data_IF_693425993748
#
_entry.id   IF_693425993748
#
_cell.length_a   1.000
_cell.length_b   1.000
_cell.length_c   1.000
_cell.angle_alpha   90.00
_cell.angle_beta   90.00
_cell.angle_gamma   90.00
#
_symmetry.space_group_name_H-M   'P 1'
#
loop_
_entity.id
_entity.type
_entity.pdbx_description
1 polymer ?
#
# COMPACT_ATOMS: atom_id res chain seq x y z
N UNK A 1 40.35 67.13 -22.37
CA UNK A 1 39.69 65.73 -22.84
C UNK A 1 39.25 64.86 -21.69
N UNK A 2 38.26 64.66 -21.38
CA UNK A 2 38.06 63.83 -20.17
C UNK A 2 37.21 63.03 -20.62
N UNK A 3 37.19 61.66 -19.97
CA UNK A 3 36.40 60.30 -20.90
C UNK A 3 35.40 60.46 -18.93
N UNK A 4 34.18 59.90 -18.97
CA UNK A 4 33.29 58.95 -18.32
C UNK A 4 33.39 57.92 -18.05
N UNK A 5 33.89 57.48 -16.48
CA UNK A 5 33.90 56.28 -15.70
C UNK A 5 32.34 55.77 -15.85
N UNK A 6 31.87 54.97 -16.56
CA UNK A 6 30.31 54.51 -16.05
C UNK A 6 31.10 53.40 -15.16
N UNK A 7 30.21 53.38 -13.87
CA UNK A 7 29.92 52.46 -12.92
C UNK A 7 28.43 51.59 -13.03
N UNK A 8 28.59 50.04 -13.29
CA UNK A 8 28.02 49.60 -13.72
C UNK A 8 27.30 48.62 -12.26
N UNK A 9 26.57 49.38 -12.13
CA UNK A 9 25.35 48.30 -10.75
C UNK A 9 24.96 47.24 -11.62
N UNK A 10 25.51 45.60 -10.85
CA UNK A 10 24.97 44.56 -11.10
C UNK A 10 24.05 44.46 -10.01
N UNK A 11 22.86 44.10 -10.54
CA UNK A 11 21.57 43.63 -9.84
C UNK A 11 21.49 41.72 -9.69
N UNK A 12 21.93 41.73 -8.26
CA UNK A 12 22.29 40.10 -8.23
C UNK A 12 20.72 39.64 -7.92
N UNK A 13 20.18 38.99 -8.55
CA UNK A 13 18.61 38.46 -8.61
C UNK A 13 18.90 36.98 -7.38
N UNK A 14 18.70 36.87 -6.57
CA UNK A 14 18.54 36.07 -5.18
C UNK A 14 17.36 35.18 -5.97
N UNK A 15 17.61 34.20 -6.65
CA UNK A 15 16.58 33.57 -6.84
C UNK A 15 15.87 32.38 -5.63
N UNK A 16 15.49 32.44 -4.76
CA UNK A 16 14.62 32.10 -3.76
C UNK A 16 14.02 30.89 -4.31
N UNK A 17 15.17 29.45 -4.62
CA UNK A 17 14.59 28.16 -4.93
C UNK A 17 13.64 27.75 -3.63
N UNK A 18 12.51 28.00 -3.78
CA UNK A 18 11.68 26.94 -3.10
C UNK A 18 11.60 25.43 -2.77
N UNK A 19 12.44 25.06 -2.16
CA UNK A 19 12.58 23.65 -1.95
C UNK A 19 11.61 23.01 -1.74
N UNK A 20 10.76 22.59 -2.63
CA UNK A 20 9.48 21.26 -1.80
C UNK A 20 10.13 20.20 -0.92
N UNK A 21 9.97 20.23 -0.28
CA UNK A 21 10.23 19.11 1.25
C UNK A 21 9.79 17.67 0.24
N UNK A 22 10.80 16.79 -0.41
CA UNK A 22 10.02 15.90 -0.89
C UNK A 22 8.71 15.10 -0.02
N UNK A 23 7.85 15.04 -0.78
CA UNK A 23 6.75 14.26 -0.06
C UNK A 23 7.26 12.78 -0.53
N UNK A 24 6.95 12.44 1.68
CA UNK A 24 7.36 10.64 1.50
C UNK A 24 6.29 10.15 0.18
N UNK A 25 7.30 9.50 -0.24
CA UNK A 25 7.13 8.79 -1.28
C UNK A 25 6.20 7.44 -0.64
N UNK A 26 4.96 6.96 -1.01
CA UNK A 26 4.08 6.44 -0.76
C UNK A 26 4.26 4.93 -1.25
N UNK A 27 4.98 4.04 0.28
CA UNK A 27 5.05 2.86 -0.20
C UNK A 27 4.55 1.74 0.90
N UNK A 28 4.74 0.52 -0.04
CA UNK A 28 4.45 -0.70 0.95
C UNK A 28 5.82 -1.67 0.81
N UNK A 29 6.14 -2.43 2.22
CA UNK A 29 6.93 -3.16 2.55
C UNK A 29 6.35 -4.36 3.01
N UNK A 30 7.08 -5.86 2.08
CA UNK A 30 6.72 -6.55 2.52
C UNK A 30 8.10 -7.83 2.56
N UNK A 31 7.07 -8.65 3.93
CA UNK A 31 8.69 -9.31 4.28
C UNK A 31 8.01 -10.88 3.96
N UNK A 32 8.36 -11.78 3.25
CA UNK A 32 7.81 -13.25 2.76
C UNK A 32 9.33 -14.12 3.90
N UNK A 33 8.44 -14.73 4.49
CA UNK A 33 9.68 -15.84 5.41
C UNK A 33 8.70 -17.47 4.79
N UNK A 34 9.34 -17.49 3.79
CA UNK A 34 9.79 -19.51 3.41
C UNK A 34 10.39 -20.11 4.93
N UNK A 35 9.30 -21.52 4.69
CA UNK A 35 9.99 -22.19 5.63
C UNK A 35 11.30 -22.68 5.26
N UNK A 36 12.56 -23.12 5.73
CA UNK A 36 13.80 -23.57 5.34
C UNK A 36 14.16 -23.01 4.02
N UNK A 37 13.92 -21.84 4.18
CA UNK A 37 14.40 -20.99 2.65
C UNK A 37 14.66 -19.62 2.84
N UNK A 38 15.46 -18.59 2.42
CA UNK A 38 15.77 -17.22 2.20
C UNK A 38 14.33 -16.45 2.49
N UNK A 39 14.33 -15.34 3.18
CA UNK A 39 13.41 -14.65 3.52
C UNK A 39 13.38 -13.15 2.53
N UNK A 40 12.81 -13.36 1.74
CA UNK A 40 11.91 -12.35 0.24
C UNK A 40 12.08 -10.94 1.42
N UNK A 41 12.27 -9.78 0.34
CA UNK A 41 12.07 -8.49 1.12
C UNK A 41 12.06 -8.16 -0.17
N UNK A 42 10.65 -6.88 -0.32
CA UNK A 42 10.80 -5.95 -1.27
C UNK A 42 9.67 -4.85 -1.16
N UNK A 43 10.09 -3.64 -1.57
CA UNK A 43 9.07 -2.21 -1.32
C UNK A 43 9.11 -2.23 -2.81
N UNK A 44 8.05 -1.48 -2.94
CA UNK A 44 7.03 -0.90 -4.37
C UNK A 44 6.25 0.19 -3.71
N UNK A 45 6.19 1.58 -5.07
CA UNK A 45 4.88 2.41 -4.82
C UNK A 45 4.10 2.17 -4.58
N UNK A 46 3.03 2.60 -3.56
CA UNK A 46 1.62 2.44 -3.29
C UNK A 46 0.34 3.23 -3.59
N UNK A 47 -0.48 2.45 -3.80
CA UNK A 47 -1.58 3.41 -4.05
C UNK A 47 -2.89 3.34 -3.09
N UNK A 48 -4.15 3.86 -2.74
CA UNK A 48 -5.05 3.23 -1.52
C UNK A 48 -5.87 3.87 -2.56
N UNK A 49 -7.17 3.34 -2.47
CA UNK A 49 -8.52 3.79 -3.13
C UNK A 49 -10.00 3.43 -2.08
N UNK A 50 -10.17 4.12 -1.87
CA UNK A 50 -12.22 3.77 -1.11
C UNK A 50 -12.80 3.99 -2.36
N UNK A 51 -13.90 3.13 -2.34
CA UNK A 51 -14.75 2.23 -3.25
C UNK A 51 -15.81 2.53 -2.39
N UNK A 52 -17.54 3.02 -3.19
CA UNK A 52 -18.63 2.08 -2.87
C UNK A 52 -19.13 1.35 -4.18
N UNK A 53 -19.87 0.14 -3.00
CA UNK A 53 -20.14 -1.02 -4.03
C UNK A 53 -21.94 -0.62 -4.19
N UNK A 54 -22.19 -1.76 -5.32
CA UNK A 54 -23.63 -1.56 -5.06
C UNK A 54 -24.61 -2.48 -4.14
N UNK A 55 -25.19 -1.65 -3.09
CA UNK A 55 -25.31 -2.45 -1.66
C UNK A 55 -24.91 -1.49 -0.67
N UNK A 56 -24.64 -0.88 -0.49
CA UNK A 56 -24.11 -0.26 0.80
C UNK A 56 -22.28 -0.58 1.31
N UNK A 57 -22.12 -1.69 0.38
CA UNK A 57 -20.68 -2.45 1.11
C UNK A 57 -19.40 -1.34 0.62
N UNK A 58 -18.43 -0.95 1.54
CA UNK A 58 -17.66 -0.16 1.32
C UNK A 58 -16.54 -0.68 1.44
N UNK A 59 -15.63 0.05 0.71
CA UNK A 59 -14.34 -1.00 0.60
C UNK A 59 -12.66 -0.04 0.70
N UNK A 60 -11.97 -0.58 1.02
CA UNK A 60 -10.49 0.11 1.17
C UNK A 60 -9.69 -0.60 0.33
N UNK A 61 -9.20 -0.58 -0.74
CA UNK A 61 -8.43 -1.01 -1.73
C UNK A 61 -6.75 -0.98 -1.43
N UNK A 62 -5.80 -1.21 -0.87
CA UNK A 62 -4.30 -0.82 -0.77
C UNK A 62 -3.60 -1.83 -1.96
N UNK A 63 -2.96 -1.41 -2.93
CA UNK A 63 -2.06 -2.14 -3.97
C UNK A 63 -0.29 -1.49 -4.30
N UNK A 64 0.33 -2.27 -3.95
CA UNK A 64 1.50 -1.37 -4.79
C UNK A 64 2.13 -2.71 -5.38
N UNK A 65 3.11 -2.40 -6.55
CA UNK A 65 3.50 -3.79 -6.97
C UNK A 65 5.19 -2.93 -7.97
N UNK A 66 6.11 -3.82 -8.08
CA UNK A 66 7.52 -3.32 -8.49
C UNK A 66 8.04 -4.79 -8.85
N UNK A 67 8.51 -5.05 -10.41
CA UNK A 67 9.24 -6.16 -10.52
C UNK A 67 8.62 -7.54 -10.57
N UNK A 68 7.44 -7.37 -10.50
CA UNK A 68 6.55 -8.92 -10.58
C UNK A 68 6.41 -9.15 -9.02
N UNK A 69 6.69 -8.35 -8.10
CA UNK A 69 6.23 -8.38 -6.92
C UNK A 69 5.30 -8.04 -6.97
N UNK A 70 4.07 -7.77 -5.63
CA UNK A 70 3.26 -7.11 -5.04
C UNK A 70 1.99 -7.19 -4.34
N UNK A 71 1.41 -6.74 -3.45
CA UNK A 71 0.76 -6.99 -2.32
C UNK A 71 -0.73 -6.23 -2.79
N UNK A 72 -1.53 -6.81 -2.31
CA UNK A 72 -2.89 -6.26 -2.29
C UNK A 72 -3.74 -6.51 -1.01
N UNK A 73 -4.40 -5.54 -0.13
CA UNK A 73 -4.57 -5.47 0.58
C UNK A 73 -6.11 -4.64 0.73
N UNK A 74 -7.34 -5.67 0.83
CA UNK A 74 -8.59 -5.17 0.43
C UNK A 74 -9.56 -5.30 2.22
N UNK A 75 -9.47 -3.92 2.85
CA UNK A 75 -10.91 -4.16 3.83
C UNK A 75 -12.32 -3.75 3.28
N UNK A 76 -12.79 -4.68 3.69
CA UNK A 76 -14.53 -4.82 3.42
C UNK A 76 -15.52 -4.16 4.73
N UNK A 77 -16.55 -3.58 4.45
CA UNK A 77 -17.14 -2.92 5.93
C UNK A 77 -18.79 -3.04 5.02
N UNK A 78 -19.76 -2.92 5.87
CA UNK A 78 -21.37 -2.62 5.68
C UNK A 78 -20.59 -1.23 6.43
N UNK A 79 -21.42 -0.23 5.27
CA UNK A 79 -21.15 1.53 5.95
C UNK A 79 -19.87 1.92 6.01
N UNK A 80 -20.05 3.07 5.90
CA UNK A 80 -18.62 4.33 5.65
C UNK A 80 -18.26 4.44 6.99
N UNK A 81 -18.71 4.76 7.97
CA UNK A 81 -18.33 4.40 9.11
C UNK A 81 -17.41 3.67 9.85
N UNK A 82 -17.60 2.06 9.32
CA UNK A 82 -17.55 0.90 9.56
C UNK A 82 -15.89 0.67 8.79
N UNK A 83 -15.16 1.57 8.28
CA UNK A 83 -13.31 1.91 7.91
C UNK A 83 -12.76 2.31 8.87
N UNK A 84 -12.95 2.51 10.22
CA UNK A 84 -12.42 2.75 11.28
C UNK A 84 -10.77 2.73 11.25
N UNK A 85 -9.85 2.98 11.50
CA UNK A 85 -8.53 2.56 12.45
C UNK A 85 -8.97 1.62 13.12
N UNK A 86 -8.06 0.79 14.07
CA UNK A 86 -7.87 -0.76 14.84
C UNK A 86 -7.77 -1.90 13.75
N UNK A 87 -8.09 -3.13 14.81
CA UNK A 87 -8.19 -4.07 14.40
C UNK A 87 -9.15 -4.73 13.33
N UNK A 88 -8.49 -5.79 12.18
CA UNK A 88 -9.48 -6.12 11.34
C UNK A 88 -9.26 -7.64 11.21
N UNK A 89 -10.49 -8.53 11.30
CA UNK A 89 -9.95 -9.63 11.16
C UNK A 89 -9.71 -10.22 9.82
N UNK A 90 -8.77 -11.10 9.46
CA UNK A 90 -9.08 -11.80 8.56
C UNK A 90 -10.28 -12.59 7.80
N UNK A 91 -10.81 -12.33 6.53
CA UNK A 91 -11.43 -12.93 6.08
C UNK A 91 -11.42 -14.01 5.44
N UNK A 92 -11.89 -15.19 5.38
CA UNK A 92 -11.81 -16.39 4.69
C UNK A 92 -11.99 -16.85 3.52
N UNK A 93 -11.54 -17.42 2.54
CA UNK A 93 -11.88 -17.51 1.09
C UNK A 93 -13.06 -17.78 0.94
N UNK A 94 -13.92 -16.59 0.28
CA UNK A 94 -15.66 -16.99 0.12
C UNK A 94 -16.40 -16.05 0.92
N UNK A 95 -15.87 -15.82 1.94
CA UNK A 95 -16.50 -15.00 2.98
C UNK A 95 -17.38 -13.85 2.39
N UNK A 96 -18.90 -14.34 2.43
CA UNK A 96 -19.56 -13.24 2.43
C UNK A 96 -20.53 -12.43 2.73
N UNK A 97 -20.37 -13.26 4.33
CA UNK A 97 -21.25 -12.93 5.43
C UNK A 97 -20.84 -12.07 6.54
N UNK A 98 -19.43 -11.97 6.44
CA UNK A 98 -19.01 -11.01 7.83
C UNK A 98 -18.81 -9.52 7.44
N UNK A 99 -19.59 -8.28 8.46
CA UNK A 99 -20.02 -7.66 8.44
C UNK A 99 -19.11 -6.26 8.23
N UNK A 100 -17.75 -6.98 8.73
CA UNK A 100 -16.04 -6.62 8.44
C UNK A 100 -14.61 -7.35 8.07
N UNK A 101 -13.74 -7.17 7.56
CA UNK A 101 -12.56 -7.77 7.29
C UNK A 101 -11.79 -7.10 6.19
N UNK A 102 -10.77 -8.32 6.72
CA UNK A 102 -9.27 -7.87 5.10
C UNK A 102 -9.33 -9.08 4.80
N UNK A 103 -8.90 -8.77 3.63
CA UNK A 103 -8.19 -9.77 2.61
C UNK A 103 -6.82 -9.36 2.78
N UNK A 104 -5.63 -9.78 2.46
CA UNK A 104 -4.46 -9.95 2.18
C UNK A 104 -4.03 -10.77 1.45
N UNK A 105 -2.84 -10.55 0.24
CA UNK A 105 -2.54 -11.21 -0.82
C UNK A 105 -1.35 -10.78 -1.30
N UNK A 106 -0.45 -11.35 -1.64
CA UNK A 106 0.74 -11.24 -1.82
C UNK A 106 1.33 -11.88 -3.28
N UNK A 107 1.99 -11.42 -4.11
CA UNK A 107 2.76 -12.45 -5.03
C UNK A 107 4.25 -11.86 -5.38
N UNK A 108 4.66 -12.56 -5.24
CA UNK A 108 6.90 -12.37 -5.40
C UNK A 108 7.58 -13.33 -5.92
N UNK A 109 8.67 -13.13 -6.59
CA UNK A 109 9.48 -13.49 -7.24
C UNK A 109 10.52 -14.48 -6.94
N UNK A 110 10.80 -15.64 -7.54
CA UNK A 110 11.55 -16.30 -7.09
C UNK A 110 12.58 -16.49 -8.71
N UNK A 111 13.35 -15.88 -8.70
CA UNK A 111 14.16 -16.02 -9.80
C UNK A 111 13.29 -15.76 -10.74
N UNK A 112 12.89 -16.44 -12.01
CA UNK A 112 11.87 -15.99 -12.79
C UNK A 112 10.32 -17.27 -12.61
N UNK A 113 10.58 -17.73 -11.68
CA UNK A 113 8.66 -18.37 -10.80
C UNK A 113 8.39 -17.28 -9.90
N UNK A 114 6.72 -16.95 -10.25
CA UNK A 114 6.11 -16.05 -9.69
C UNK A 114 5.44 -17.09 -8.93
N UNK A 115 5.67 -17.00 -7.24
CA UNK A 115 4.66 -17.34 -6.24
C UNK A 115 3.59 -16.58 -5.47
N UNK A 116 2.66 -17.10 -5.08
CA UNK A 116 1.70 -16.28 -4.36
C UNK A 116 1.09 -16.84 -3.56
N UNK A 117 0.63 -16.04 -2.67
CA UNK A 117 -0.67 -16.67 -1.49
C UNK A 117 -1.15 -15.25 -1.03
N UNK A 118 -2.24 -15.94 -0.25
CA UNK A 118 -3.53 -15.24 0.36
C UNK A 118 -2.97 -15.67 1.65
N UNK A 119 -3.14 -14.32 2.94
CA UNK A 119 -3.06 -15.02 4.30
C UNK A 119 -4.32 -15.25 5.09
N UNK A 120 -4.58 -16.54 5.83
CA UNK A 120 -5.97 -17.44 6.17
C UNK A 120 -5.89 -17.07 7.63
N UNK A 121 -4.74 -16.49 7.80
CA UNK A 121 -4.18 -16.92 9.60
C UNK A 121 -3.53 -15.65 9.77
N UNK A 122 -3.93 -14.86 11.13
CA UNK A 122 -3.10 -13.35 11.71
C UNK A 122 -4.13 -12.22 11.63
N UNK A 123 -3.85 -11.15 10.95
CA UNK A 123 -4.44 -9.65 11.74
C UNK A 123 -3.69 -8.44 10.86
N UNK A 124 -4.96 -7.88 10.68
CA UNK A 124 -4.76 -6.23 10.11
C UNK A 124 -4.60 -5.76 11.04
N UNK A 125 -3.99 -4.42 10.98
CA UNK A 125 -3.85 -3.35 12.15
C UNK A 125 -3.75 -2.30 11.08
N UNK A 126 -5.35 -1.43 11.37
CA UNK A 126 -5.01 -0.20 9.88
C UNK A 126 -4.84 1.09 10.88
N UNK A 127 -4.41 1.67 11.04
CA UNK A 127 -3.94 3.35 11.77
C UNK A 127 -4.55 4.19 11.56
N UNK A 128 -4.26 4.33 10.10
CA UNK A 128 -4.88 5.94 9.71
C UNK A 128 -6.10 5.13 8.55
N UNK A 129 -7.18 5.85 8.03
CA UNK A 129 -7.90 6.45 7.29
C UNK A 129 -8.45 7.19 6.38
N UNK A 130 -7.56 8.59 6.73
CA UNK A 130 -8.14 9.53 6.75
C UNK A 130 -7.89 10.08 5.61
N UNK A 131 -6.73 11.45 5.16
CA UNK A 131 -6.49 11.71 4.20
C UNK A 131 -5.29 11.06 3.40
N UNK A 132 -4.96 9.92 4.41
CA UNK A 132 -3.85 8.98 3.86
C UNK A 132 -4.27 7.94 4.30
N UNK A 133 -3.67 6.58 4.01
CA UNK A 133 -3.72 5.59 4.62
C UNK A 133 -2.56 5.17 5.27
N UNK A 134 -2.68 3.99 7.07
CA UNK A 134 -1.56 3.20 7.31
C UNK A 134 -1.96 2.45 7.70
N UNK A 135 -1.63 1.06 7.34
CA UNK A 135 -1.61 -0.30 8.26
C UNK A 135 -0.64 -1.01 8.35
N UNK A 136 -0.99 -1.80 8.99
CA UNK A 136 0.24 -3.34 9.12
C UNK A 136 -0.15 -4.42 8.79
N UNK A 137 -0.17 -5.50 8.50
CA UNK A 137 -0.74 -7.10 8.06
C UNK A 137 0.17 -7.79 8.74
N UNK A 138 -0.17 -8.70 9.17
CA UNK A 138 0.81 -9.95 9.98
C UNK A 138 -0.15 -11.50 9.82
N UNK A 139 0.97 -12.43 9.06
CA UNK A 139 -0.22 -13.43 9.58
C UNK A 139 0.63 -14.58 8.16
N UNK A 140 -0.30 -16.09 7.94
CA UNK A 140 0.85 -16.90 7.37
C UNK A 140 -0.69 -17.26 6.36
N UNK A 141 0.20 -17.96 5.44
CA UNK A 141 -0.99 -18.40 4.30
C UNK A 141 -0.31 -19.72 3.65
N UNK A 142 -1.44 -20.50 3.12
CA UNK A 142 -0.73 -21.96 2.47
C UNK A 142 -0.09 -21.06 1.01
N UNK A 143 1.16 -21.71 0.92
CA UNK A 143 1.70 -21.56 -0.69
C UNK A 143 2.49 -23.03 -1.29
N UNK A 144 1.28 -23.51 -2.12
CA UNK A 144 2.03 -24.82 -2.34
C UNK A 144 2.95 -25.80 -2.99
N UNK A 145 3.15 -24.30 -3.52
CA UNK A 145 4.98 -24.54 -4.56
C UNK A 145 6.12 -24.50 -3.00
N UNK A 146 5.53 -23.34 -1.62
CA UNK A 146 6.65 -23.92 -1.08
C UNK A 146 6.51 -24.50 -0.26
N UNK A 147 6.04 -26.12 -0.01
CA UNK A 147 5.60 -27.22 0.64
C UNK A 147 4.97 -26.66 2.12
N UNK A 148 4.67 -25.79 2.51
CA UNK A 148 4.03 -25.71 3.68
C UNK A 148 3.41 -23.79 4.03
N UNK A 149 3.37 -23.55 5.13
CA UNK A 149 2.88 -22.17 5.30
C UNK A 149 3.82 -21.26 5.29
N UNK A 150 3.85 -20.04 4.61
CA UNK A 150 4.91 -19.13 4.41
C UNK A 150 4.19 -17.62 5.59
N UNK A 151 4.96 -17.21 6.12
CA UNK A 151 4.55 -15.91 6.89
C UNK A 151 4.91 -14.59 6.20
N UNK A 152 4.06 -13.61 6.36
CA UNK A 152 4.12 -12.42 5.63
C UNK A 152 3.88 -11.60 6.65
N UNK A 153 4.64 -10.29 6.82
CA UNK A 153 4.26 -8.82 6.93
C UNK A 153 4.44 -8.03 6.34
N UNK A 154 3.08 -6.82 5.94
CA UNK A 154 3.50 -5.84 5.14
C UNK A 154 3.07 -4.73 5.97
N UNK A 155 3.87 -3.54 5.29
CA UNK A 155 3.58 -2.27 6.14
C UNK A 155 2.89 -1.40 5.05
N UNK A 156 1.91 -0.60 4.47
CA UNK A 156 1.34 0.55 4.05
C UNK A 156 2.07 1.81 4.76
N UNK A 157 2.60 3.03 4.18
CA UNK A 157 3.14 3.90 5.39
C UNK A 157 2.52 5.31 4.32
N UNK A 158 1.70 5.74 4.91
CA UNK A 158 1.56 7.66 4.73
C UNK A 158 1.08 7.04 3.01
N UNK A 159 0.05 6.38 2.77
CA UNK A 159 -0.45 6.31 1.23
C UNK A 159 -1.53 7.28 0.95
N UNK A 160 -1.46 7.95 -0.05
CA UNK A 160 -2.35 8.98 -0.41
C UNK A 160 -3.90 8.18 -0.46
N UNK A 161 -4.70 8.82 -0.14
CA UNK A 161 -6.28 7.95 -0.55
C UNK A 161 -6.75 8.45 -1.43
N UNK A 162 -7.12 7.77 -2.83
CA UNK A 162 -8.13 8.54 -3.37
C UNK A 162 -9.57 8.06 -3.37
N UNK A 163 -10.62 8.59 -3.57
CA UNK A 163 -11.66 8.67 -3.73
C UNK A 163 -12.21 8.62 -5.03
N UNK A 164 -12.66 6.67 -5.22
CA UNK A 164 -13.50 6.85 -6.23
C UNK A 164 -14.56 6.29 -5.71
N UNK A 165 -15.65 6.79 -6.56
CA UNK A 165 -17.22 6.34 -6.58
C UNK A 165 -17.61 4.88 -7.75
N UNK A 166 -16.83 4.85 -7.80
CA UNK A 166 -16.79 3.64 -9.13
C UNK A 166 -16.10 2.53 -8.53
N UNK A 167 -16.92 0.83 -8.61
CA UNK A 167 -16.70 -0.02 -8.06
C UNK A 167 -14.96 -0.37 -7.71
N UNK A 168 -14.34 -0.45 -6.19
CA UNK A 168 -13.09 -1.50 -6.71
C UNK A 168 -13.23 -2.52 -6.97
N UNK A 169 -12.06 -2.67 -8.04
CA UNK A 169 -11.70 -3.75 -9.02
C UNK A 169 -10.06 -3.67 -8.96
N UNK A 170 -9.25 -4.66 -8.90
CA UNK A 170 -8.44 -4.76 -7.85
C UNK A 170 -7.52 -4.51 -9.71
N UNK A 171 -6.56 -3.52 -10.08
CA UNK A 171 -5.90 -3.64 -10.87
C UNK A 171 -5.15 -5.27 -11.81
N UNK A 172 -5.86 -6.10 -12.53
CA UNK A 172 -5.03 -6.76 -12.68
C UNK A 172 -3.38 -6.63 -13.67
#
# INVERSE_FOLDING_TARGET
>A
MTLPRFVGVGLALLGAACGRKPEPASRVRALVARPHQDTIRFEAPAGAKRCSGASGRWGLLLQGSRAGNGVVVWLRSRGPDALAPGPWPLLQRGDTVSPRGATVGVRYMTSEVAHGLVLDSGAVEVRDTGRVVALVARGTGLEPAAGGRVALEVSFEAVPLEVDTVSCRPMS
#
